data_IF_043193858907
#
_entry.id   IF_043193858907
#
_cell.length_a   1.000
_cell.length_b   1.000
_cell.length_c   1.000
_cell.angle_alpha   90.00
_cell.angle_beta   90.00
_cell.angle_gamma   90.00
#
_symmetry.space_group_name_H-M   'P 1'
#
loop_
_entity.id
_entity.type
_entity.pdbx_description
1 polymer ?
#
# COMPACT_ATOMS: atom_id res chain seq x y z
N UNK A 1 -25.02 -0.76 15.25
CA UNK A 1 -24.28 -2.00 15.41
C UNK A 1 -22.90 -1.13 14.69
N UNK A 2 -21.65 -1.13 15.72
CA UNK A 2 -20.52 -0.47 15.41
C UNK A 2 -20.16 -1.57 14.52
N UNK A 3 -19.02 -1.25 13.65
CA UNK A 3 -18.58 -2.09 12.84
C UNK A 3 -17.61 -2.97 12.72
N UNK A 4 -17.26 -4.28 12.74
CA UNK A 4 -16.49 -4.63 13.42
C UNK A 4 -14.78 -3.83 13.17
N UNK A 5 -14.43 -3.96 14.24
CA UNK A 5 -13.09 -2.92 14.02
C UNK A 5 -11.93 -4.29 13.47
N UNK A 6 -11.66 -3.06 12.35
CA UNK A 6 -10.59 -4.36 11.56
C UNK A 6 -9.34 -3.74 12.00
N UNK A 7 -8.63 -5.20 12.38
CA UNK A 7 -7.53 -4.86 13.10
C UNK A 7 -6.61 -3.97 11.50
N UNK A 8 -6.42 -3.00 11.25
CA UNK A 8 -6.08 -2.08 10.75
C UNK A 8 -5.67 -0.80 11.28
N UNK A 9 -4.71 -0.35 11.33
CA UNK A 9 -4.35 1.25 11.98
C UNK A 9 -4.12 2.12 10.72
N UNK A 10 -4.91 3.73 10.31
CA UNK A 10 -4.74 4.38 9.52
C UNK A 10 -2.90 5.31 9.89
N UNK A 11 -2.42 5.33 8.61
CA UNK A 11 -1.22 5.58 8.48
C UNK A 11 -1.26 6.84 7.58
N UNK A 12 -1.12 8.44 8.04
CA UNK A 12 -0.90 9.64 7.37
C UNK A 12 0.52 9.35 6.34
N UNK A 13 0.92 9.42 5.67
CA UNK A 13 2.11 9.12 4.20
C UNK A 13 2.06 10.36 3.49
N UNK A 14 3.10 11.11 3.13
CA UNK A 14 3.60 12.17 2.36
C UNK A 14 4.29 11.33 1.31
N UNK A 15 4.19 11.72 0.23
CA UNK A 15 5.02 11.09 -0.97
C UNK A 15 5.44 12.37 -1.97
N UNK A 16 6.99 12.34 -2.17
CA UNK A 16 7.10 13.33 -3.57
C UNK A 16 5.91 13.19 -4.65
N UNK A 17 6.04 13.65 -5.85
CA UNK A 17 4.97 13.92 -6.65
C UNK A 17 5.64 12.76 -7.72
N UNK A 18 6.75 12.36 -7.85
CA UNK A 18 7.44 11.24 -8.88
C UNK A 18 6.82 10.07 -8.42
N UNK A 19 6.69 10.18 -7.13
CA UNK A 19 6.90 8.45 -6.38
C UNK A 19 5.23 8.45 -6.85
N UNK A 20 4.31 9.87 -6.58
CA UNK A 20 2.92 9.18 -6.60
C UNK A 20 2.86 8.36 -7.97
N UNK A 21 3.32 9.45 -9.03
CA UNK A 21 2.86 9.08 -10.22
C UNK A 21 3.47 7.74 -10.57
N UNK A 22 4.68 7.10 -10.02
CA UNK A 22 5.14 5.48 -10.44
C UNK A 22 3.96 4.76 -9.74
N UNK A 23 3.54 5.04 -8.37
CA UNK A 23 2.17 4.67 -7.99
C UNK A 23 1.19 4.09 -9.04
N UNK A 24 0.48 5.62 -8.93
CA UNK A 24 -0.34 5.32 -10.15
C UNK A 24 -0.03 4.93 -11.14
N UNK A 25 0.79 4.64 -12.02
CA UNK A 25 1.19 3.39 -12.96
C UNK A 25 1.09 2.30 -12.93
N UNK A 26 2.00 1.90 -11.61
CA UNK A 26 2.01 0.56 -11.19
C UNK A 26 0.19 0.28 -10.69
N UNK A 27 -0.71 1.06 -10.32
CA UNK A 27 -1.71 0.37 -10.25
C UNK A 27 -2.67 0.13 -11.23
N UNK A 28 -2.37 1.48 -12.36
CA UNK A 28 -3.01 1.01 -13.98
C UNK A 28 -2.66 -0.03 -14.53
N UNK A 29 -1.74 -0.81 -14.36
CA UNK A 29 -0.94 -2.00 -14.92
C UNK A 29 -2.15 -3.51 -14.28
N UNK A 30 -2.16 -2.94 -12.91
CA UNK A 30 -2.70 -4.01 -12.40
C UNK A 30 -4.29 -4.61 -12.97
N UNK A 31 -4.70 -5.49 -12.77
CA UNK A 31 -5.81 -6.09 -14.01
C UNK A 31 -6.99 -5.62 -12.78
N UNK A 32 -6.55 -5.35 -11.58
CA UNK A 32 -8.15 -5.45 -10.44
C UNK A 32 -7.77 -3.72 -10.29
N UNK A 33 -7.06 -3.06 -10.68
CA UNK A 33 -6.46 -1.51 -10.24
C UNK A 33 -6.88 -0.94 -9.24
N UNK A 34 -5.95 -1.41 -7.86
CA UNK A 34 -6.34 -1.29 -6.41
C UNK A 34 -6.46 -0.10 -6.40
N UNK A 35 -6.65 0.35 -5.06
CA UNK A 35 -6.56 1.86 -4.49
C UNK A 35 -5.23 2.43 -4.09
N UNK A 36 -5.03 3.67 -4.36
CA UNK A 36 -3.41 3.80 -4.12
C UNK A 36 -2.92 3.13 -2.55
N UNK A 37 -3.97 3.67 -1.17
CA UNK A 37 -3.77 2.97 -0.41
C UNK A 37 -3.36 1.57 -0.45
N UNK A 38 -4.21 0.69 -1.24
CA UNK A 38 -4.08 -0.43 -1.51
C UNK A 38 -2.39 -1.08 -1.89
N UNK A 39 -2.60 0.00 -3.00
CA UNK A 39 -1.19 -0.89 -4.00
C UNK A 39 0.17 -0.13 -3.09
N UNK A 40 -0.14 0.66 -2.09
CA UNK A 40 0.83 1.02 -1.36
C UNK A 40 1.17 -0.02 -0.29
N UNK A 41 0.09 -0.35 0.39
CA UNK A 41 0.14 -2.27 0.99
C UNK A 41 1.15 -2.86 0.34
N UNK A 42 0.33 -3.53 -1.02
CA UNK A 42 1.43 -4.12 -1.58
C UNK A 42 2.24 -4.09 -1.55
N UNK A 43 3.00 -3.08 -2.26
CA UNK A 43 4.77 -2.67 -1.90
C UNK A 43 5.17 -3.01 -0.94
N UNK A 44 4.64 -2.53 0.09
CA UNK A 44 5.34 -2.77 1.63
C UNK A 44 5.09 -3.98 1.74
N UNK A 45 4.53 -5.05 1.60
CA UNK A 45 4.32 -6.11 2.02
C UNK A 45 5.60 -6.88 1.19
N UNK A 46 5.29 -7.09 -0.20
CA UNK A 46 6.62 -7.73 -0.55
C UNK A 46 8.00 -7.09 -0.45
N UNK A 47 8.23 -6.01 0.16
CA UNK A 47 9.53 -5.46 0.21
C UNK A 47 9.59 -6.21 1.63
N UNK A 48 8.59 -6.27 2.49
CA UNK A 48 9.14 -7.08 3.81
C UNK A 48 9.39 -8.40 3.86
N UNK A 49 8.47 -9.09 2.97
CA UNK A 49 8.79 -10.53 2.53
C UNK A 49 9.94 -10.45 1.74
N UNK A 50 10.24 -9.91 0.80
CA UNK A 50 12.03 -9.67 0.72
C UNK A 50 12.96 -9.52 1.54
N UNK A 51 12.91 -8.42 2.48
CA UNK A 51 13.29 -7.74 3.25
C UNK A 51 12.70 -8.86 5.00
N UNK A 52 12.99 -9.79 5.64
CA UNK A 52 12.17 -10.37 6.57
C UNK A 52 12.98 -9.47 7.83
N UNK A 53 12.10 -8.82 8.98
CA UNK A 53 12.97 -8.11 9.82
C UNK A 53 13.56 -9.33 10.82
N UNK A 54 14.34 -9.02 10.90
CA UNK A 54 15.67 -10.08 12.09
C UNK A 54 14.90 -8.80 13.65
N UNK A 55 13.55 -9.77 13.99
CA UNK A 55 13.14 -9.68 15.32
C UNK A 55 14.16 -10.47 16.50
#
# INVERSE_FOLDING_TARGET
MAPPKKDTEALTLRLGREMIEAIDALRRDQPDIPTRPEMVRRILQAWIEEHPPKV
#
